data_IF_805325476454
#
_entry.id   IF_805325476454
#
_cell.length_a   1.000
_cell.length_b   1.000
_cell.length_c   1.000
_cell.angle_alpha   90.00
_cell.angle_beta   90.00
_cell.angle_gamma   90.00
#
_symmetry.space_group_name_H-M   'P 1'
#
loop_
_entity.id
_entity.type
_entity.pdbx_description
1 polymer ?
#
# COMPACT_ATOMS: atom_id res chain seq x y z
N UNK A 1 -5.53 13.85 -16.77
CA UNK A 1 -5.94 12.79 -15.56
C UNK A 1 -5.14 12.38 -13.99
N UNK A 2 -6.31 12.90 -13.17
CA UNK A 2 -5.42 12.37 -12.05
C UNK A 2 -4.94 11.02 -12.01
N UNK A 3 -3.43 10.77 -11.48
CA UNK A 3 -2.65 10.38 -11.19
C UNK A 3 -2.93 9.29 -10.33
N UNK A 4 -3.54 7.89 -10.33
CA UNK A 4 -4.06 6.91 -9.43
C UNK A 4 -3.04 7.01 -8.46
N UNK A 5 -3.22 5.63 -7.62
CA UNK A 5 -2.47 5.50 -6.41
C UNK A 5 -1.18 3.84 -6.91
N UNK A 6 -1.81 3.34 -8.03
CA UNK A 6 -1.41 2.44 -8.69
C UNK A 6 -0.05 3.08 -9.52
N UNK A 7 -0.50 3.95 -10.35
CA UNK A 7 0.62 4.95 -11.30
C UNK A 7 2.15 5.13 -10.36
N UNK A 8 1.44 6.10 -9.16
CA UNK A 8 2.46 6.39 -8.41
C UNK A 8 3.23 5.67 -7.51
N UNK A 9 2.51 4.43 -6.81
CA UNK A 9 3.31 3.04 -6.34
C UNK A 9 4.54 2.69 -7.67
N UNK A 10 3.88 2.24 -8.70
CA UNK A 10 4.87 1.82 -10.02
C UNK A 10 6.18 2.80 -9.89
N UNK A 11 5.88 4.46 -10.10
CA UNK A 11 7.07 5.29 -10.22
C UNK A 11 7.58 5.36 -8.79
N UNK A 12 7.27 4.95 -7.24
CA UNK A 12 7.93 4.47 -6.21
C UNK A 12 9.16 3.23 -6.13
N UNK A 13 8.29 2.53 -7.03
CA UNK A 13 9.43 1.11 -7.37
C UNK A 13 10.27 1.48 -7.70
N UNK A 14 10.26 2.63 -9.16
CA UNK A 14 11.11 2.65 -9.98
C UNK A 14 12.22 3.33 -9.73
N UNK A 15 11.88 4.40 -8.70
CA UNK A 15 12.75 5.43 -7.78
C UNK A 15 13.69 4.74 -7.01
N UNK A 16 13.18 3.44 -5.77
CA UNK A 16 13.74 2.73 -5.20
C UNK A 16 15.03 2.11 -6.04
N UNK A 17 14.60 1.39 -6.67
CA UNK A 17 15.20 0.29 -8.21
C UNK A 17 16.56 1.74 -8.04
N UNK A 18 16.69 2.68 -8.79
CA UNK A 18 17.53 3.60 -9.23
C UNK A 18 18.62 4.07 -7.88
N UNK A 19 17.51 4.40 -6.82
CA UNK A 19 18.37 4.45 -5.63
C UNK A 19 19.20 3.40 -4.99
N UNK A 20 18.71 2.07 -5.83
CA UNK A 20 19.41 0.73 -5.12
C UNK A 20 19.16 0.30 -4.01
N UNK A 21 17.72 0.64 -3.56
CA UNK A 21 17.32 0.33 -1.89
C UNK A 21 16.26 -0.77 -2.67
N UNK A 22 17.18 -2.11 -2.49
CA UNK A 22 16.59 -2.95 -3.17
C UNK A 22 15.45 -3.70 -2.24
N UNK A 23 15.89 -3.78 -0.83
CA UNK A 23 15.14 -4.37 0.06
C UNK A 23 13.38 -3.67 0.06
N UNK A 24 13.64 -2.28 -0.02
CA UNK A 24 12.35 -1.44 0.16
C UNK A 24 11.54 -2.12 -1.35
N UNK A 25 12.12 -2.00 -2.76
CA UNK A 25 12.06 -1.79 -3.62
C UNK A 25 10.89 -2.92 -3.89
N UNK A 26 11.57 -4.33 -3.47
CA UNK A 26 10.71 -5.65 -3.44
C UNK A 26 9.84 -5.48 -2.60
N UNK A 27 9.83 -5.05 -1.07
CA UNK A 27 8.48 -4.77 -0.57
C UNK A 27 7.38 -3.95 -1.22
N UNK A 28 7.93 -2.84 -1.84
CA UNK A 28 6.70 -2.07 -2.53
C UNK A 28 6.32 -3.01 -3.89
N UNK A 29 6.91 -3.59 -4.18
CA UNK A 29 6.68 -4.35 -5.77
C UNK A 29 5.59 -5.74 -5.40
N UNK A 30 6.14 -6.30 -4.21
CA UNK A 30 4.89 -7.71 -3.57
C UNK A 30 3.62 -7.35 -3.13
N UNK A 31 3.47 -6.06 -1.88
CA UNK A 31 2.49 -5.68 -1.93
C UNK A 31 1.99 -4.90 -2.95
N UNK A 32 2.33 -3.77 -3.90
CA UNK A 32 1.57 -3.40 -5.14
C UNK A 32 0.61 -4.49 -5.82
N UNK A 33 1.48 -5.54 -6.15
CA UNK A 33 1.07 -7.24 -6.90
C UNK A 33 -0.33 -7.86 -5.79
N UNK A 34 -0.20 -7.99 -4.41
CA UNK A 34 -1.47 -8.47 -3.84
C UNK A 34 -2.18 -7.24 -3.56
N UNK A 35 -2.19 -5.92 -3.65
CA UNK A 35 -3.20 -4.91 -3.56
C UNK A 35 -4.24 -5.09 -4.67
N UNK A 36 -3.89 -5.60 -5.97
CA UNK A 36 -3.80 -5.75 -7.05
C UNK A 36 -4.99 -7.01 -7.12
N UNK A 37 -4.40 -7.63 -7.06
CA UNK A 37 -5.12 -9.12 -6.67
C UNK A 37 -6.03 -9.02 -5.60
N UNK A 38 -5.91 -8.54 -4.71
CA UNK A 38 -6.95 -8.23 -3.59
C UNK A 38 -8.20 -7.42 -4.07
N UNK A 39 -8.15 -6.13 -4.92
CA UNK A 39 -9.03 -5.73 -5.76
C UNK A 39 -9.79 -6.43 -6.25
N UNK A 40 -9.57 -7.05 -7.09
CA UNK A 40 -9.15 -7.34 -8.53
C UNK A 40 -9.44 -6.36 -10.06
N UNK A 41 -8.20 -5.86 -9.54
CA UNK A 41 -8.07 -4.47 -10.40
C UNK A 41 -6.41 -4.37 -10.51
N UNK A 42 -6.40 -3.62 -12.11
CA UNK A 42 -5.04 -3.16 -12.31
C UNK A 42 -4.78 -2.08 -11.91
N UNK A 43 -6.01 -1.24 -11.99
CA UNK A 43 -5.77 0.47 -11.37
C UNK A 43 -6.36 0.76 -10.42
N UNK A 44 -6.06 1.15 -9.33
CA UNK A 44 -6.71 1.85 -7.83
C UNK A 44 -6.21 3.30 -7.80
N UNK A 45 -7.46 3.75 -8.10
CA UNK A 45 -7.75 5.56 -7.40
C UNK A 45 -7.06 5.66 -6.00
N UNK A 46 -6.72 6.98 -5.74
CA UNK A 46 -6.48 7.31 -4.44
C UNK A 46 -7.88 7.44 -3.67
N UNK A 47 -8.99 7.54 -4.36
CA UNK A 47 -9.99 7.89 -3.37
C UNK A 47 -10.78 6.45 -2.77
N UNK A 48 -10.31 5.43 -3.38
CA UNK A 48 -10.80 3.81 -3.19
C UNK A 48 -9.86 3.79 -2.15
N UNK A 49 -9.47 3.99 -1.74
CA UNK A 49 -8.41 3.76 -0.22
C UNK A 49 -9.28 3.78 0.38
N UNK A 50 -9.80 3.55 1.35
CA UNK A 50 -10.96 3.92 2.34
C UNK A 50 -10.68 2.95 3.76
N UNK A 51 -10.91 3.14 4.88
CA UNK A 51 -10.60 2.01 5.83
C UNK A 51 -11.59 0.86 5.66
N UNK A 52 -12.63 0.33 4.67
CA UNK A 52 -13.13 -0.55 4.58
C UNK A 52 -12.25 -1.40 3.45
N UNK A 53 -11.76 -0.47 2.35
CA UNK A 53 -10.86 -1.33 1.62
C UNK A 53 -9.49 -1.71 2.19
N UNK A 54 -9.08 -0.91 3.24
CA UNK A 54 -8.00 -1.20 3.70
C UNK A 54 -8.22 -2.74 4.57
N UNK A 55 -9.33 -2.83 5.53
CA UNK A 55 -9.57 -3.96 6.27
C UNK A 55 -9.86 -5.23 5.24
N UNK A 56 -10.55 -4.81 4.40
CA UNK A 56 -10.62 -5.72 3.33
C UNK A 56 -9.22 -6.64 2.60
N UNK A 57 -8.11 -5.48 1.98
CA UNK A 57 -6.92 -6.22 1.97
C UNK A 57 -6.43 -6.70 3.18
N UNK A 58 -6.27 -6.34 4.29
CA UNK A 58 -5.72 -7.15 5.53
C UNK A 58 -6.26 -8.32 5.81
N UNK A 59 -7.75 -8.49 5.63
CA UNK A 59 -8.34 -9.86 5.73
C UNK A 59 -7.79 -10.92 4.58
N UNK A 60 -7.32 -10.49 3.64
CA UNK A 60 -7.46 -11.28 2.04
C UNK A 60 -5.89 -11.34 2.27
N UNK A 61 -4.69 -11.10 2.98
CA UNK A 61 -4.04 -11.15 3.05
C UNK A 61 -3.30 -12.36 3.79
N UNK A 62 -4.49 -12.40 4.84
CA UNK A 62 -4.49 -12.85 5.96
C UNK A 62 -5.11 -14.47 5.64
N UNK A 63 -5.91 -14.71 5.07
CA UNK A 63 -6.49 -15.35 4.16
C UNK A 63 -5.78 -16.36 3.13
N UNK A 64 -4.41 -15.60 2.76
CA UNK A 64 -3.30 -16.19 1.64
C UNK A 64 -2.54 -16.89 2.64
N UNK A 65 -2.72 -16.51 4.09
CA UNK A 65 -1.78 -17.60 5.10
C UNK A 65 -0.31 -16.56 5.47
N UNK A 66 -0.46 -15.22 4.91
CA UNK A 66 1.18 -14.64 5.03
C UNK A 66 0.74 -14.29 6.68
N UNK A 67 2.46 -14.14 7.36
CA UNK A 67 2.32 -13.75 8.82
C UNK A 67 2.10 -12.89 9.13
N UNK A 68 1.66 -12.05 10.01
CA UNK A 68 1.50 -10.94 10.39
C UNK A 68 2.45 -9.95 10.17
N UNK A 69 3.65 -10.35 10.77
CA UNK A 69 5.19 -9.55 10.03
C UNK A 69 4.69 -9.06 8.65
N UNK A 70 4.58 -10.09 7.53
CA UNK A 70 4.39 -10.01 6.42
C UNK A 70 3.30 -8.81 6.05
N UNK A 71 2.21 -9.23 6.63
CA UNK A 71 1.08 -8.41 6.48
C UNK A 71 1.06 -6.84 7.21
N UNK A 72 1.96 -6.91 8.03
CA UNK A 72 1.98 -5.01 8.63
C UNK A 72 3.34 -4.66 7.77
N UNK A 73 4.37 -5.13 7.31
CA UNK A 73 4.90 -4.81 6.11
C UNK A 73 4.30 -4.13 5.04
N UNK A 74 3.36 -5.29 4.46
CA UNK A 74 2.68 -4.85 3.17
C UNK A 74 1.59 -3.16 3.48
N UNK A 75 0.97 -3.28 4.62
CA UNK A 75 0.38 -2.49 5.41
C UNK A 75 1.42 -0.96 5.88
N UNK A 76 1.94 -0.99 6.07
CA UNK A 76 3.03 0.04 5.94
C UNK A 76 3.75 0.43 4.97
N UNK A 77 3.95 -0.30 4.31
CA UNK A 77 4.51 0.00 2.95
C UNK A 77 3.45 1.13 1.92
N UNK A 78 1.66 0.49 2.03
CA UNK A 78 1.22 0.99 1.43
C UNK A 78 0.79 2.58 2.47
N UNK A 79 0.51 2.37 3.55
CA UNK A 79 0.31 3.67 4.50
C UNK A 79 1.43 4.83 3.30
N UNK A 80 2.50 4.27 3.84
CA UNK A 80 4.12 5.31 3.60
C UNK A 80 3.45 5.78 1.85
N UNK A 81 3.37 4.84 0.94
CA UNK A 81 3.02 5.70 -0.77
C UNK A 81 1.95 6.48 -0.53
N UNK A 82 0.92 5.79 -0.18
CA UNK A 82 -0.77 7.05 0.05
C UNK A 82 -0.32 8.10 1.00
N UNK A 83 0.59 8.20 2.01
CA UNK A 83 0.61 9.55 2.61
C UNK A 83 1.33 10.00 1.63
N UNK A 84 2.39 9.70 0.97
CA UNK A 84 3.76 10.65 0.13
C UNK A 84 2.67 10.94 -1.19
N UNK A 85 2.26 10.21 -1.77
CA UNK A 85 0.78 10.43 -3.04
C UNK A 85 0.00 11.50 -2.38
N UNK A 86 -0.62 11.73 -1.67
CA UNK A 86 -1.66 12.97 -1.93
C UNK A 86 -1.65 14.17 -0.47
N UNK A 87 0.06 14.08 0.17
CA UNK A 87 0.68 14.81 0.39
C UNK A 87 0.35 16.45 -0.35
N UNK A 88 -0.62 17.43 0.49
CA UNK A 88 -1.13 18.22 -0.23
C UNK A 88 -2.03 18.62 -1.48
N UNK A 89 -2.96 17.07 -1.42
CA UNK A 89 -4.02 17.06 -2.37
C UNK A 89 -5.28 17.21 -1.29
N UNK A 90 -5.83 17.54 -2.32
CA UNK A 90 -7.66 17.51 -1.81
C UNK A 90 -7.92 15.91 -1.83
N UNK A 91 -8.28 15.88 -0.67
CA UNK A 91 -8.98 14.65 -0.11
C UNK A 91 -7.92 13.58 0.94
N UNK A 92 -6.75 14.41 1.22
CA UNK A 92 -6.02 13.58 1.86
C UNK A 92 -6.59 13.67 3.50
N UNK A 93 -6.61 12.29 4.01
CA UNK A 93 -7.17 11.14 5.16
C UNK A 93 -5.61 11.51 6.01
N UNK A 94 -6.04 11.58 7.33
CA UNK A 94 -4.93 11.73 8.32
C UNK A 94 -5.57 10.85 9.22
N UNK A 95 -4.45 9.88 9.61
CA UNK A 95 -4.71 8.87 10.26
C UNK A 95 -5.58 7.63 9.57
N UNK A 96 -5.42 7.45 8.52
CA UNK A 96 -6.68 6.24 7.28
C UNK A 96 -5.94 5.25 7.93
N UNK A 97 -5.01 4.91 8.56
CA UNK A 97 -4.93 3.68 8.53
C UNK A 97 -4.53 3.33 9.82
N UNK A 98 -5.04 4.27 10.76
CA UNK A 98 -5.13 3.76 12.34
C UNK A 98 -5.82 2.28 12.75
N UNK A 99 -6.74 2.13 11.62
CA UNK A 99 -7.53 0.96 12.10
C UNK A 99 -7.11 -0.43 11.35
N UNK A 100 -6.58 -0.20 11.10
CA UNK A 100 -5.77 -1.59 10.64
C UNK A 100 -4.00 -1.83 10.92
N UNK A 101 -3.92 -2.87 11.05
CA UNK A 101 -2.73 -3.66 11.49
C UNK A 101 -1.56 -3.23 11.20
N UNK A 102 -0.25 -2.48 11.78
CA UNK A 102 0.62 -1.44 11.31
C UNK A 102 1.49 -1.92 12.43
N UNK A 103 1.43 -2.95 13.38
CA UNK A 103 2.60 -2.76 14.48
C UNK A 103 3.41 -3.64 13.86
N UNK A 104 4.82 -3.95 14.03
CA UNK A 104 5.79 -5.02 14.61
C UNK A 104 5.12 -5.35 15.67
N UNK A 105 4.94 -7.15 16.03
CA UNK A 105 5.05 -7.97 17.46
C UNK A 105 6.31 -7.77 17.75
N UNK A 106 6.63 -6.92 19.03
CA UNK A 106 7.66 -7.10 20.13
C UNK A 106 7.68 -8.70 20.25
#
# INVERSE_FOLDING_TARGET
>A
MNETLTVFMISEIERLREEGREPARRIYHNMLRTLRESAGKEEIGFEEVTPVFLGKYEHWLLGKRLSWNTVSTYMRALRAGYNRGMKGRPGYVTGLFDKVYTGTRS
#
